data_IF_681108022056
#
_entry.id   IF_681108022056
#
_cell.length_a   1.000
_cell.length_b   1.000
_cell.length_c   1.000
_cell.angle_alpha   90.00
_cell.angle_beta   90.00
_cell.angle_gamma   90.00
#
_symmetry.space_group_name_H-M   'P 1'
#
loop_
_entity.id
_entity.type
_entity.pdbx_description
1 polymer ?
#
# COMPACT_ATOMS: atom_id res chain seq x y z
N UNK A 1 8.28 17.82 -3.21
CA UNK A 1 8.06 16.54 -2.52
C UNK A 1 6.94 16.51 -1.51
N UNK A 2 6.96 17.18 -0.20
CA UNK A 2 6.01 17.25 0.22
C UNK A 2 4.37 17.42 -0.03
N UNK A 3 4.46 17.78 -0.63
CA UNK A 3 2.46 18.22 -1.12
C UNK A 3 2.76 17.14 -2.03
N UNK A 4 3.32 16.16 -2.69
CA UNK A 4 3.40 14.86 -3.53
C UNK A 4 2.13 13.96 -2.34
N UNK A 5 2.90 14.12 -0.99
CA UNK A 5 2.61 13.16 0.08
C UNK A 5 1.27 13.69 0.13
N UNK A 6 1.24 14.96 0.39
CA UNK A 6 -0.34 15.39 0.57
C UNK A 6 -1.52 14.37 -0.29
N UNK A 7 -0.85 14.84 -1.45
CA UNK A 7 -1.84 14.53 -2.82
C UNK A 7 -2.25 12.98 -2.46
N UNK A 8 -1.21 12.02 -2.68
CA UNK A 8 -1.34 10.78 -2.39
C UNK A 8 -2.27 10.53 -1.03
N UNK A 9 -2.25 10.95 -0.07
CA UNK A 9 -2.85 10.42 1.02
C UNK A 9 -4.20 11.06 1.01
N UNK A 10 -4.72 12.05 0.27
CA UNK A 10 -5.96 12.50 -0.37
C UNK A 10 -6.40 10.92 -1.00
N UNK A 11 -5.57 10.55 -2.46
CA UNK A 11 -6.18 9.42 -2.99
C UNK A 11 -6.39 8.20 -2.48
N UNK A 12 -5.76 8.20 -1.15
CA UNK A 12 -5.78 7.23 -0.56
C UNK A 12 -7.06 7.18 0.48
N UNK A 13 -7.81 8.24 0.23
CA UNK A 13 -8.98 8.46 1.24
C UNK A 13 -10.03 8.52 0.23
N UNK A 14 -9.42 9.14 -0.95
CA UNK A 14 -10.34 9.02 -1.54
C UNK A 14 -11.15 7.51 -2.24
N UNK A 15 -10.17 6.88 -2.62
CA UNK A 15 -9.74 5.26 -2.90
C UNK A 15 -10.60 4.33 -1.72
N UNK A 16 -10.24 4.90 -0.31
CA UNK A 16 -10.98 3.65 0.90
C UNK A 16 -12.49 4.32 1.36
N UNK A 17 -13.12 5.76 0.84
CA UNK A 17 -14.35 5.77 1.16
C UNK A 17 -14.84 5.58 -0.37
N UNK A 18 -15.16 5.93 -1.44
CA UNK A 18 -15.59 5.82 -2.98
C UNK A 18 -14.73 5.07 -3.77
N UNK A 19 -13.63 4.89 -3.35
CA UNK A 19 -13.07 3.93 -5.18
C UNK A 19 -13.06 2.43 -5.08
N UNK A 20 -13.66 2.00 -3.98
CA UNK A 20 -13.40 -0.08 -3.77
C UNK A 20 -14.50 -0.37 -4.97
N UNK A 21 -16.22 0.23 -5.15
CA UNK A 21 -16.23 -0.31 -6.24
C UNK A 21 -16.39 -0.08 -7.69
N UNK A 22 -15.55 0.77 -7.69
CA UNK A 22 -15.05 1.29 -9.04
C UNK A 22 -13.77 0.40 -9.32
N UNK A 23 -12.70 0.20 -8.33
CA UNK A 23 -11.70 -0.97 -8.14
C UNK A 23 -12.02 -1.93 -8.48
N UNK A 24 -12.86 -2.73 -8.01
CA UNK A 24 -13.55 -4.50 -8.69
C UNK A 24 -14.26 -4.13 -10.07
N UNK A 25 -14.95 -3.26 -10.72
CA UNK A 25 -15.35 -3.31 -11.63
C UNK A 25 -14.43 -3.01 -12.68
N UNK A 26 -13.53 -2.56 -12.37
CA UNK A 26 -11.86 -2.38 -13.60
C UNK A 26 -11.28 -3.52 -13.11
N UNK A 27 -11.58 -4.82 -12.36
CA UNK A 27 -10.26 -5.86 -12.09
C UNK A 27 -9.18 -5.31 -11.86
N UNK A 28 -8.78 -3.93 -10.91
CA UNK A 28 -7.68 -3.62 -10.74
C UNK A 28 -7.44 -3.31 -8.87
N UNK A 29 -6.35 -3.82 -8.47
CA UNK A 29 -5.93 -3.25 -7.24
C UNK A 29 -6.06 -1.75 -7.24
N UNK A 30 -5.55 -1.55 -5.86
CA UNK A 30 -5.40 0.46 -6.11
C UNK A 30 -3.61 0.00 -6.10
N UNK A 31 -3.25 -0.95 -6.03
CA UNK A 31 -2.16 -0.68 -5.58
C UNK A 31 -1.13 -1.12 -7.09
N UNK A 32 -1.87 -1.31 -7.65
CA UNK A 32 -1.56 -1.29 -9.19
C UNK A 32 -1.68 0.18 -9.76
N UNK A 33 -2.77 0.92 -9.29
CA UNK A 33 -2.77 2.50 -9.70
C UNK A 33 -1.58 3.08 -8.62
N UNK A 34 -1.13 2.52 -7.94
CA UNK A 34 -0.06 3.82 -6.65
C UNK A 34 1.04 3.06 -7.31
N UNK A 35 1.26 2.11 -8.11
CA UNK A 35 2.42 1.72 -8.19
C UNK A 35 2.92 2.51 -9.92
N UNK A 36 1.54 2.40 -10.46
CA UNK A 36 2.15 3.35 -11.87
C UNK A 36 2.45 5.14 -11.57
N UNK A 37 1.82 5.15 -10.25
CA UNK A 37 2.23 6.73 -10.05
C UNK A 37 3.40 7.31 -9.34
N UNK A 38 4.12 5.52 -8.56
CA UNK A 38 5.43 5.95 -8.10
C UNK A 38 6.56 5.41 -9.22
N UNK A 39 5.88 4.29 -10.18
CA UNK A 39 6.64 4.20 -11.34
C UNK A 39 7.26 5.57 -12.59
N UNK A 40 6.22 6.39 -12.78
CA UNK A 40 6.27 7.75 -13.41
C UNK A 40 6.68 8.52 -12.65
N UNK A 41 6.24 8.91 -11.32
CA UNK A 41 7.19 9.90 -10.75
C UNK A 41 8.84 9.82 -10.64
N UNK A 42 8.72 8.43 -10.35
CA UNK A 42 10.25 7.68 -10.48
C UNK A 42 11.40 8.26 -11.22
N UNK A 43 10.88 7.75 -13.13
CA UNK A 43 10.77 7.94 -14.16
C UNK A 43 11.71 9.40 -14.22
N UNK A 44 10.63 10.71 -14.01
CA UNK A 44 10.47 11.82 -13.98
C UNK A 44 11.88 12.49 -13.20
N UNK A 45 11.59 11.86 -11.87
CA UNK A 45 12.88 12.33 -10.94
C UNK A 45 14.08 11.97 -11.54
N UNK A 46 14.16 10.72 -12.00
CA UNK A 46 15.60 10.36 -12.43
C UNK A 46 16.37 10.76 -13.39
N UNK A 47 15.63 11.77 -14.06
CA UNK A 47 16.05 12.11 -15.93
C UNK A 47 15.78 13.89 -15.64
N UNK A 48 15.11 14.42 -14.70
CA UNK A 48 15.04 15.76 -14.46
C UNK A 48 15.68 16.30 -13.17
N UNK A 49 16.14 15.46 -12.26
CA UNK A 49 17.13 16.48 -11.33
C UNK A 49 17.93 16.45 -11.32
N UNK A 50 19.10 15.98 -12.54
CA UNK A 50 20.14 16.44 -12.98
C UNK A 50 20.26 17.67 -14.04
N UNK A 51 20.74 18.27 -13.80
CA UNK A 51 20.97 19.41 -14.78
C UNK A 51 22.03 18.94 -16.08
N UNK A 52 21.80 18.44 -16.86
CA UNK A 52 22.36 17.80 -18.39
C UNK A 52 23.19 18.99 -18.49
N UNK A 53 24.46 18.94 -18.59
CA UNK A 53 25.92 20.31 -18.84
C UNK A 53 26.44 20.38 -17.83
N UNK A 54 26.27 20.20 -16.69
CA UNK A 54 26.57 20.33 -15.20
C UNK A 54 27.62 19.19 -14.73
N UNK A 55 28.44 19.35 -13.84
CA UNK A 55 29.04 18.67 -12.77
C UNK A 55 28.30 18.08 -12.00
N UNK A 56 28.34 16.84 -11.53
CA UNK A 56 26.99 15.82 -10.91
C UNK A 56 27.82 16.45 -9.37
N UNK A 57 26.72 17.44 -8.33
CA UNK A 57 26.79 17.43 -6.93
C UNK A 57 26.37 16.22 -6.13
N UNK A 58 26.32 16.22 -4.56
CA UNK A 58 26.46 15.28 -4.26
C UNK A 58 24.46 15.02 -4.02
N UNK A 59 23.71 16.10 -4.07
CA UNK A 59 22.49 16.25 -3.94
C UNK A 59 21.80 15.53 -5.18
N UNK A 60 22.62 16.10 -6.00
CA UNK A 60 22.05 15.20 -7.29
C UNK A 60 22.35 13.56 -7.52
N UNK A 61 23.34 13.12 -7.15
CA UNK A 61 23.40 11.71 -6.53
C UNK A 61 22.17 11.43 -5.81
N UNK A 62 22.05 11.72 -4.44
CA UNK A 62 21.19 11.14 -3.42
C UNK A 62 19.84 11.49 -3.93
N UNK A 63 19.05 12.35 -5.26
CA UNK A 63 17.64 12.45 -5.49
C UNK A 63 17.64 11.93 -7.00
N UNK A 64 18.73 11.36 -7.83
CA UNK A 64 18.37 10.56 -8.58
C UNK A 64 18.40 8.93 -8.30
N UNK A 65 19.39 8.66 -7.15
CA UNK A 65 19.41 7.65 -6.54
C UNK A 65 17.95 7.29 -6.08
N UNK A 66 17.21 8.33 -5.75
CA UNK A 66 15.86 8.09 -5.19
C UNK A 66 15.09 7.59 -5.69
N UNK A 67 15.10 8.60 -7.24
CA UNK A 67 13.76 8.57 -8.51
C UNK A 67 14.39 6.66 -9.01
N UNK A 68 15.60 6.26 -9.32
CA UNK A 68 15.86 5.16 -9.46
C UNK A 68 15.24 3.79 -8.97
N UNK A 69 15.40 4.23 -7.81
CA UNK A 69 14.72 3.00 -6.79
C UNK A 69 13.01 3.07 -6.27
N UNK A 70 12.53 4.24 -6.81
CA UNK A 70 11.29 4.00 -6.57
C UNK A 70 10.53 3.61 -8.16
N UNK A 71 11.29 4.23 -9.64
CA UNK A 71 10.66 3.73 -10.58
C UNK A 71 11.08 2.07 -10.78
N UNK A 72 11.77 1.45 -10.26
CA UNK A 72 11.90 0.04 -10.47
C UNK A 72 11.38 -0.77 -8.97
N UNK A 73 10.95 -0.09 -8.27
CA UNK A 73 9.94 -0.51 -6.95
C UNK A 73 8.16 -0.23 -7.66
N UNK A 74 8.38 0.84 -7.88
CA UNK A 74 6.61 0.94 -9.63
C UNK A 74 6.72 -0.14 -10.68
N UNK A 75 7.66 -0.82 -11.25
CA UNK A 75 7.43 -1.65 -12.15
C UNK A 75 7.35 -3.28 -11.64
N UNK A 76 7.95 -3.04 -10.28
CA UNK A 76 8.20 -4.35 -9.70
C UNK A 76 6.21 -4.74 -9.06
N UNK A 77 5.71 -3.08 -8.46
CA UNK A 77 4.38 -3.38 -7.65
C UNK A 77 3.13 -3.15 -8.82
N UNK A 78 3.48 -2.99 -10.41
CA UNK A 78 2.68 -3.37 -11.54
C UNK A 78 2.49 -4.29 -12.19
N UNK A 79 3.86 -5.50 -11.50
CA UNK A 79 3.89 -6.54 -12.34
C UNK A 79 3.22 -7.33 -11.18
N UNK A 80 3.34 -7.45 -10.08
CA UNK A 80 2.95 -8.10 -8.95
C UNK A 80 0.88 -7.92 -8.87
N UNK A 81 0.44 -6.52 -9.36
CA UNK A 81 -0.70 -6.32 -9.18
C UNK A 81 -1.58 -6.38 -10.37
N UNK A 82 -1.16 -6.98 -11.32
CA UNK A 82 -1.21 -6.80 -12.84
C UNK A 82 -2.85 -7.51 -13.46
N UNK A 83 -2.98 -8.41 -12.25
CA UNK A 83 -4.64 -9.48 -12.27
C UNK A 83 -5.14 -9.12 -11.39
N UNK A 84 -5.48 -7.85 -11.11
CA UNK A 84 -6.26 -6.93 -9.50
C UNK A 84 -5.72 -7.80 -7.91
N UNK A 85 -4.28 -8.51 -8.08
CA UNK A 85 -3.60 -8.89 -7.04
C UNK A 85 -3.14 -7.91 -6.22
N UNK A 86 -3.60 -7.88 -4.63
CA UNK A 86 -3.16 -7.17 -3.83
C UNK A 86 -1.20 -7.19 -3.24
N UNK A 87 -0.80 -5.80 -3.84
CA UNK A 87 1.18 -5.91 -3.23
C UNK A 87 1.26 -4.63 -2.09
N UNK A 88 2.66 -5.40 -1.44
CA UNK A 88 2.67 -4.54 -0.27
C UNK A 88 3.98 -3.56 -0.98
N UNK A 89 4.69 -4.03 -2.52
CA UNK A 89 5.49 -2.53 -2.51
C UNK A 89 5.44 -1.38 -2.78
N UNK A 90 4.51 -0.93 -2.93
CA UNK A 90 4.64 0.49 -3.15
C UNK A 90 4.57 1.22 -1.04
N UNK A 91 3.93 0.52 -0.58
CA UNK A 91 4.36 0.36 0.78
C UNK A 91 5.77 -0.04 1.71
N UNK A 92 6.53 -0.74 1.14
CA UNK A 92 7.68 -1.28 1.67
C UNK A 92 8.42 -0.12 0.79
N UNK A 93 8.34 0.48 -0.70
CA UNK A 93 9.05 1.52 -1.02
C UNK A 93 8.76 3.03 -0.19
N UNK A 94 8.13 3.50 0.16
CA UNK A 94 7.71 4.58 1.23
C UNK A 94 8.15 4.12 2.86
N UNK A 95 8.57 3.05 3.12
CA UNK A 95 9.34 2.59 4.51
C UNK A 95 10.88 2.87 3.91
N UNK A 96 11.00 2.09 2.92
CA UNK A 96 12.55 2.87 2.77
C UNK A 96 12.77 3.96 2.43
N UNK A 97 11.98 4.66 1.98
CA UNK A 97 12.06 6.28 1.75
C UNK A 97 11.92 6.81 3.06
N UNK A 98 11.38 6.71 3.56
CA UNK A 98 11.96 7.28 4.93
C UNK A 98 13.10 6.81 5.74
N UNK A 99 13.37 5.36 5.85
CA UNK A 99 14.67 5.26 6.15
C UNK A 99 15.86 6.12 5.33
N UNK A 100 15.69 6.43 4.28
CA UNK A 100 16.81 7.00 2.92
C UNK A 100 17.11 8.82 4.16
N UNK A 101 15.65 9.03 4.39
CA UNK A 101 15.78 10.56 4.76
C UNK A 101 16.12 10.99 6.59
N UNK A 102 15.84 9.39 7.12
CA UNK A 102 16.90 9.55 8.27
C UNK A 102 18.17 9.75 8.46
N UNK A 103 18.97 8.99 7.49
CA UNK A 103 19.86 9.42 7.18
C UNK A 103 20.95 10.70 6.56
N UNK A 104 20.53 11.37 6.46
CA UNK A 104 20.56 12.49 5.50
C UNK A 104 21.26 13.60 6.50
N UNK A 105 22.44 13.73 6.69
CA UNK A 105 22.92 14.94 7.68
C UNK A 105 22.13 16.41 6.69
N UNK A 106 21.92 17.35 7.63
CA UNK A 106 21.06 18.70 7.65
C UNK A 106 21.88 19.05 7.74
N UNK A 107 22.19 20.34 7.18
CA UNK A 107 23.11 21.74 6.91
C UNK A 107 22.45 22.84 8.20
N UNK A 108 21.83 22.91 9.09
CA UNK A 108 21.03 23.08 10.05
C UNK A 108 20.74 22.47 11.67
N UNK A 109 21.22 22.84 12.11
CA UNK A 109 20.86 21.78 13.52
C UNK A 109 19.81 21.61 13.76
N UNK A 110 18.76 22.22 13.89
CA UNK A 110 17.05 21.39 14.04
C UNK A 110 16.70 21.04 12.83
N UNK A 111 17.51 21.09 12.39
CA UNK A 111 16.89 20.26 10.78
C UNK A 111 16.33 19.18 10.92
N UNK A 112 17.72 18.34 11.32
CA UNK A 112 17.60 16.88 11.79
C UNK A 112 16.17 16.23 12.34
N UNK A 113 15.94 16.94 13.54
CA UNK A 113 14.94 16.27 14.65
C UNK A 113 13.30 16.92 13.79
N UNK A 114 13.24 17.77 13.06
CA UNK A 114 11.75 17.92 12.12
C UNK A 114 11.99 16.98 10.75
N UNK A 115 13.17 16.38 10.52
CA UNK A 115 13.18 15.77 9.16
C UNK A 115 12.70 14.11 9.65
N UNK A 116 13.42 13.65 11.15
CA UNK A 116 13.13 12.59 11.61
C UNK A 116 11.58 12.47 12.30
N UNK A 117 10.83 13.16 12.31
CA UNK A 117 9.62 13.44 12.41
C UNK A 117 8.75 13.02 11.22
N UNK A 118 9.11 13.57 10.34
CA UNK A 118 8.21 13.36 8.88
C UNK A 118 9.11 11.76 8.53
N UNK A 119 10.28 11.26 9.05
CA UNK A 119 10.47 10.12 8.75
C UNK A 119 9.88 8.68 9.37
N UNK A 120 9.28 9.02 10.04
CA UNK A 120 8.27 8.22 11.64
C UNK A 120 7.20 8.74 11.16
N UNK A 121 6.51 9.24 10.77
CA UNK A 121 5.42 9.61 10.26
C UNK A 121 4.69 8.57 8.96
N UNK A 122 6.51 8.48 7.89
CA UNK A 122 6.04 8.51 6.70
C UNK A 122 6.43 6.87 6.71
N UNK A 123 7.06 6.37 7.82
CA UNK A 123 7.09 4.65 7.78
C UNK A 123 5.88 4.39 8.68
N UNK A 124 5.62 4.70 9.58
CA UNK A 124 4.04 4.54 10.17
C UNK A 124 2.96 4.38 9.19
N UNK A 125 2.66 5.45 8.17
CA UNK A 125 2.13 5.25 6.73
C UNK A 125 2.22 4.15 6.12
N UNK A 126 3.74 3.90 5.66
CA UNK A 126 4.01 3.10 4.90
C UNK A 126 3.74 1.52 5.78
N UNK A 127 4.29 1.22 7.32
CA UNK A 127 3.30 0.22 7.99
C UNK A 127 1.84 0.04 8.67
N UNK A 128 1.46 0.97 8.35
CA UNK A 128 -0.35 1.07 8.73
C UNK A 128 -0.84 0.53 7.82
N UNK A 129 -0.32 1.05 6.22
CA UNK A 129 -0.52 0.58 5.06
C UNK A 129 -0.51 -1.46 4.68
N UNK A 130 0.78 -1.70 4.95
CA UNK A 130 0.36 -3.02 5.12
C UNK A 130 0.15 -3.66 5.99
N UNK A 131 -0.53 -3.38 6.88
CA UNK A 131 -1.57 -3.61 8.00
C UNK A 131 -2.13 -4.22 7.13
N UNK A 132 -3.05 -2.96 6.66
CA UNK A 132 -3.97 -2.72 5.93
C UNK A 132 -4.77 -3.84 4.39
N UNK A 133 -3.59 -3.44 4.50
CA UNK A 133 -3.59 -4.89 2.94
C UNK A 133 -3.33 -6.31 3.30
N UNK A 134 -2.76 -6.71 4.33
CA UNK A 134 -2.39 -8.08 5.05
C UNK A 134 -3.31 -8.66 5.92
N UNK A 135 -4.34 -7.73 6.63
CA UNK A 135 -5.17 -8.14 7.99
C UNK A 135 -6.43 -7.73 7.79
N UNK A 136 -6.53 -6.56 7.15
CA UNK A 136 -7.75 -5.32 7.59
C UNK A 136 -8.92 -5.78 6.38
N UNK A 137 -8.09 -5.48 4.98
CA UNK A 137 -8.98 -5.41 4.30
C UNK A 137 -9.83 -6.54 3.99
N UNK A 138 -10.56 -6.99 3.33
CA UNK A 138 -11.39 -7.64 2.83
C UNK A 138 -12.25 -7.33 1.57
N UNK A 139 -12.07 -8.11 0.51
CA UNK A 139 -12.81 -7.80 -1.09
C UNK A 139 -14.14 -8.03 -0.63
N UNK A 140 -15.27 -7.26 -1.29
CA UNK A 140 -16.71 -7.12 -1.63
C UNK A 140 -16.95 -6.60 0.11
N UNK A 141 -16.21 -6.12 0.91
CA UNK A 141 -16.42 -5.58 2.31
C UNK A 141 -16.22 -3.97 2.56
N UNK A 142 -16.96 -3.42 2.45
CA UNK A 142 -17.02 -1.54 2.12
C UNK A 142 -16.89 -0.90 3.67
N UNK A 143 -17.27 -1.70 4.64
CA UNK A 143 -17.40 -1.24 5.92
C UNK A 143 -16.09 -0.52 6.32
N UNK A 144 -15.71 0.47 7.01
CA UNK A 144 -14.71 0.91 6.66
C UNK A 144 -14.17 1.18 8.41
N UNK A 145 -13.21 0.44 8.76
CA UNK A 145 -13.03 0.50 10.23
C UNK A 145 -11.70 1.49 10.41
N UNK A 146 -11.56 1.91 11.78
CA UNK A 146 -11.28 2.98 11.92
C UNK A 146 -9.07 3.36 12.10
N UNK A 147 -8.99 1.76 11.51
CA UNK A 147 -7.04 1.72 11.44
C UNK A 147 -7.22 2.14 9.59
N UNK A 148 -8.18 1.98 8.98
CA UNK A 148 -8.10 2.40 7.17
C UNK A 148 -7.77 3.30 6.72
N UNK A 149 -8.17 4.20 8.30
CA UNK A 149 -8.13 6.25 7.97
C UNK A 149 -6.26 6.24 8.04
N UNK A 150 -5.56 5.38 8.92
CA UNK A 150 -4.25 5.61 9.32
C UNK A 150 -3.25 5.88 7.90
N UNK A 151 -3.20 4.97 6.95
CA UNK A 151 -2.38 5.67 6.13
C UNK A 151 -2.66 6.83 5.14
N UNK A 152 -3.94 7.06 4.83
CA UNK A 152 -3.95 8.26 4.31
C UNK A 152 -3.51 9.47 5.19
N UNK A 153 -3.78 9.29 6.81
CA UNK A 153 -3.45 10.49 7.75
C UNK A 153 -2.16 10.43 7.75
N UNK A 154 -1.66 9.62 8.03
CA UNK A 154 -0.09 9.48 7.94
C UNK A 154 0.79 10.00 7.24
N UNK A 155 0.23 9.69 5.93
CA UNK A 155 0.76 10.53 4.67
C UNK A 155 0.73 12.04 4.71
N UNK A 156 -0.86 12.50 4.92
CA UNK A 156 -1.20 13.88 5.11
C UNK A 156 0.00 14.11 6.07
N UNK A 157 0.24 14.10 7.13
CA UNK A 157 1.01 14.28 8.15
C UNK A 157 2.11 14.40 7.66
N UNK A 158 2.89 13.55 7.76
CA UNK A 158 4.09 13.15 6.80
C UNK A 158 4.19 14.08 6.02
N UNK A 159 3.76 14.32 4.60
CA UNK A 159 4.00 15.41 4.08
C UNK A 159 3.58 17.13 4.36
N UNK A 160 2.92 17.41 5.35
CA UNK A 160 3.21 18.34 5.77
C UNK A 160 4.04 19.00 6.56
N UNK A 161 4.60 17.90 7.70
CA UNK A 161 5.68 17.93 7.92
C UNK A 161 7.01 18.26 7.38
N UNK A 162 7.53 17.53 6.06
CA UNK A 162 8.21 18.06 5.36
C UNK A 162 8.25 19.06 4.43
N UNK A 163 6.80 19.74 3.78
CA UNK A 163 6.27 20.93 3.49
C UNK A 163 6.81 22.19 4.53
N UNK A 164 6.82 21.79 6.21
CA UNK A 164 7.43 22.66 7.24
C UNK A 164 8.84 22.50 7.29
N UNK A 165 10.39 21.89 6.45
CA UNK A 165 10.97 21.55 7.00
C UNK A 165 12.40 22.61 6.00
N UNK A 166 11.55 23.62 5.22
CA UNK A 166 12.45 23.99 4.09
C UNK A 166 13.29 25.19 5.50
N UNK A 167 14.90 24.98 4.80
CA UNK A 167 16.41 25.47 4.86
C UNK A 167 15.55 27.26 5.84
N UNK A 168 14.90 27.36 4.85
CA UNK A 168 14.72 29.02 5.30
C UNK A 168 13.58 29.15 6.33
N UNK A 169 13.37 28.40 6.81
CA UNK A 169 11.94 27.98 7.97
C UNK A 169 12.48 27.81 9.20
N UNK A 170 13.36 26.76 8.99
CA UNK A 170 14.21 26.35 10.01
C UNK A 170 15.45 27.01 10.42
N UNK A 171 15.78 28.21 9.57
CA UNK A 171 15.98 29.13 10.04
C UNK A 171 16.28 29.99 11.15
N UNK A 172 14.75 30.03 10.91
CA UNK A 172 14.05 31.45 11.42
C UNK A 172 13.70 30.53 12.71
N UNK A 173 13.21 29.60 13.15
CA UNK A 173 12.56 28.59 14.13
C UNK A 173 14.21 29.26 14.94
N UNK A 174 15.36 28.69 14.78
CA UNK A 174 16.47 28.74 15.30
C UNK A 174 16.86 30.27 15.65
N UNK A 175 16.71 31.35 14.82
CA UNK A 175 16.59 32.29 15.44
C UNK A 175 15.73 32.98 16.17
N UNK A 176 15.18 32.54 16.18
CA UNK A 176 14.15 32.83 17.15
C UNK A 176 13.84 32.13 18.91
N UNK A 177 15.09 31.16 18.47
CA UNK A 177 14.91 30.07 20.14
C UNK A 177 13.60 29.06 20.16
N UNK A 178 12.78 28.78 19.12
CA UNK A 178 11.52 28.19 18.90
C UNK A 178 12.24 26.70 18.99
N UNK A 179 11.70 26.18 20.11
CA UNK A 179 11.67 24.47 20.18
C UNK A 179 11.05 23.75 18.68
N UNK A 180 11.88 22.96 17.98
CA UNK A 180 11.50 22.25 16.82
C UNK A 180 10.28 21.52 17.44
N UNK A 181 10.40 20.76 18.89
CA UNK A 181 8.88 19.64 19.22
C UNK A 181 7.62 20.55 19.13
N UNK A 182 7.81 21.33 19.52
CA UNK A 182 6.47 22.76 19.69
C UNK A 182 6.56 23.04 18.17
N UNK A 183 7.16 23.40 17.51
CA UNK A 183 6.63 23.48 16.10
C UNK A 183 6.38 22.33 14.96
N UNK A 184 7.00 21.27 15.31
CA UNK A 184 6.23 19.89 14.78
C UNK A 184 5.06 19.87 15.20
N UNK A 185 4.29 20.14 16.84
CA UNK A 185 2.89 20.16 17.38
C UNK A 185 2.10 21.18 16.36
N UNK A 186 2.07 22.07 15.97
CA UNK A 186 1.96 23.19 15.58
C UNK A 186 1.66 22.67 14.06
N UNK A 187 2.55 21.68 13.28
CA UNK A 187 2.08 21.21 11.70
C UNK A 187 1.61 19.92 11.54
N UNK A 188 1.51 19.34 12.71
CA UNK A 188 0.78 18.27 12.91
C UNK A 188 -1.12 18.67 13.17
N UNK A 189 -0.57 19.32 14.32
CA UNK A 189 -2.18 20.14 14.16
C UNK A 189 -2.79 20.38 12.82
N UNK A 190 -2.09 21.41 12.18
CA UNK A 190 -2.39 21.82 10.67
C UNK A 190 -2.70 20.53 10.02
N UNK A 191 -2.29 19.73 9.71
CA UNK A 191 -2.04 18.20 8.88
C UNK A 191 -3.38 17.37 9.32
N UNK A 192 -3.78 17.46 10.66
CA UNK A 192 -4.54 16.70 11.29
C UNK A 192 -6.61 17.40 11.08
N UNK A 193 -5.63 19.37 10.99
CA UNK A 193 -7.28 19.63 10.34
C UNK A 193 -7.09 19.75 8.53
N UNK A 194 -6.22 19.81 7.95
CA UNK A 194 -6.27 19.44 6.54
C UNK A 194 -7.14 17.60 6.28
N UNK A 195 -6.62 16.45 7.07
CA UNK A 195 -7.11 15.79 7.10
C UNK A 195 -8.58 15.66 7.15
N UNK A 196 -8.98 16.08 8.17
CA UNK A 196 -10.65 16.46 8.92
C UNK A 196 -11.26 17.28 7.39
N UNK A 197 -10.85 18.07 7.09
CA UNK A 197 -11.42 18.98 6.16
C UNK A 197 -11.63 17.71 4.98
N UNK A 198 -10.98 17.50 4.20
CA UNK A 198 -10.70 16.63 3.46
C UNK A 198 -11.72 15.38 3.46
N UNK A 199 -11.76 14.46 4.82
CA UNK A 199 -12.59 13.73 4.77
C UNK A 199 -14.31 14.23 4.62
N UNK A 200 -14.28 15.34 6.09
CA UNK A 200 -15.40 15.97 6.27
C UNK A 200 -16.39 16.29 4.01
N UNK A 201 -15.51 16.62 3.79
CA UNK A 201 -15.95 16.75 2.21
C UNK A 201 -16.10 15.18 1.48
N UNK A 202 -15.58 14.49 1.28
CA UNK A 202 -15.79 13.10 0.67
C UNK A 202 -16.94 12.69 0.94
N UNK A 203 -17.10 12.65 2.32
CA UNK A 203 -18.48 12.44 3.24
C UNK A 203 -19.35 12.84 3.03
N UNK A 204 -19.58 14.40 3.00
CA UNK A 204 -20.28 15.42 2.41
C UNK A 204 -21.11 14.95 1.18
N UNK A 205 -20.08 14.64 0.01
CA UNK A 205 -20.30 14.61 -1.02
C UNK A 205 -20.72 13.07 -1.15
N UNK A 206 -20.62 11.86 -0.40
CA UNK A 206 -21.19 10.51 -0.14
C UNK A 206 -22.56 10.61 0.11
N UNK A 207 -22.46 11.03 1.44
CA UNK A 207 -24.18 11.55 2.13
C UNK A 207 -24.98 12.33 0.67
N UNK A 208 -24.24 13.39 0.17
CA UNK A 208 -25.47 14.26 -0.64
C UNK A 208 -25.98 13.45 -2.11
N UNK A 209 -24.65 12.27 -2.81
CA UNK A 209 -25.31 11.66 -3.78
C UNK A 209 -25.92 10.04 -3.23
N UNK A 210 -25.85 10.29 -2.47
CA UNK A 210 -26.75 8.51 -1.32
C UNK A 210 -25.70 7.49 -2.68
N UNK A 211 -24.20 7.84 -2.45
CA UNK A 211 -22.80 7.16 -2.87
C UNK A 211 -23.47 5.16 -3.05
N UNK A 212 -23.50 5.36 -1.53
CA UNK A 212 -23.29 3.66 -0.71
C UNK A 212 -24.81 3.07 -1.41
N UNK A 213 -26.08 3.78 -1.42
CA UNK A 213 -26.99 3.15 -1.99
C UNK A 213 -27.49 2.98 -3.80
N UNK A 214 -26.62 3.60 -4.68
CA UNK A 214 -26.68 4.24 -5.69
C UNK A 214 -25.62 3.33 -6.25
N UNK A 215 -24.41 3.48 -5.76
CA UNK A 215 -22.93 2.40 -6.14
C UNK A 215 -23.32 1.19 -6.45
N UNK A 216 -25.00 0.72 -6.08
CA UNK A 216 -25.48 -0.34 -6.57
C UNK A 216 -24.55 -1.61 -6.29
N UNK A 217 -24.15 -2.33 -4.58
CA UNK A 217 -24.14 -3.51 -4.73
C UNK A 217 -24.96 -4.29 -5.64
N UNK A 218 -25.28 -4.65 -7.07
CA UNK A 218 -25.84 -5.38 -7.62
C UNK A 218 -25.16 -6.41 -7.55
N UNK A 219 -25.48 -7.78 -7.03
CA UNK A 219 -25.31 -8.99 -6.55
C UNK A 219 -23.96 -8.91 -8.01
N UNK A 220 -23.00 -8.99 -7.43
CA UNK A 220 -22.10 -9.77 -8.62
C UNK A 220 -22.09 -11.24 -8.64
N UNK A 221 -22.66 -11.16 -9.61
CA UNK A 221 -23.36 -12.34 -9.71
C UNK A 221 -22.30 -13.67 -9.63
N UNK A 222 -22.56 -14.30 -8.16
CA UNK A 222 -21.87 -15.33 -7.85
C UNK A 222 -22.04 -16.64 -8.25
N UNK A 223 -22.26 -16.44 -9.82
CA UNK A 223 -22.50 -17.54 -10.22
C UNK A 223 -21.52 -18.70 -11.05
N UNK A 224 -19.98 -18.12 -10.73
CA UNK A 224 -19.18 -19.40 -10.96
C UNK A 224 -18.46 -19.25 -9.60
N UNK A 225 -18.51 -19.55 -8.45
CA UNK A 225 -17.23 -19.89 -7.72
C UNK A 225 -18.23 -21.12 -6.97
N UNK A 226 -18.07 -22.16 -7.28
CA UNK A 226 -18.21 -23.33 -6.44
C UNK A 226 -17.33 -23.46 -5.84
N UNK A 227 -17.90 -23.06 -4.79
CA UNK A 227 -17.20 -23.33 -3.36
C UNK A 227 -17.61 -24.50 -2.94
N UNK A 228 -16.19 -24.99 -2.72
CA UNK A 228 -16.20 -26.44 -2.98
C UNK A 228 -16.47 -26.42 -1.30
N UNK A 229 -17.29 -26.73 -1.10
CA UNK A 229 -17.82 -26.83 0.77
C UNK A 229 -16.94 -27.71 1.03
N UNK A 230 -15.92 -27.60 2.20
CA UNK A 230 -14.72 -28.75 2.88
C UNK A 230 -16.18 -29.34 3.81
N UNK A 231 -16.84 -29.37 3.34
CA UNK A 231 -17.90 -30.11 4.73
C UNK A 231 -17.30 -31.27 5.24
N UNK A 232 -17.26 -30.38 6.88
CA UNK A 232 -16.50 -31.63 7.87
C UNK A 232 -17.16 -32.81 7.97
N UNK A 233 -17.90 -33.47 6.88
CA UNK A 233 -18.68 -34.31 6.94
C UNK A 233 -17.68 -36.20 6.31
N UNK A 234 -16.30 -35.73 6.88
CA UNK A 234 -15.58 -36.78 6.94
C UNK A 234 -15.01 -36.95 8.03
N UNK A 235 -15.27 -36.63 9.00
CA UNK A 235 -14.97 -37.03 10.66
C UNK A 235 -15.41 -37.73 11.05
N UNK A 236 -16.96 -37.67 11.47
CA UNK A 236 -17.87 -38.31 12.00
C UNK A 236 -18.55 -39.73 12.26
N UNK A 237 -17.66 -40.59 11.06
CA UNK A 237 -18.29 -41.96 11.16
C UNK A 237 -17.00 -43.25 11.71
N UNK A 238 -16.65 -42.58 13.20
CA UNK A 238 -15.96 -43.89 13.78
C UNK A 238 -16.84 -44.38 14.94
N UNK A 239 -18.04 -45.31 14.37
CA UNK A 239 -17.96 -46.27 15.66
C UNK A 239 -18.99 -47.60 15.70
N UNK A 240 -18.06 -48.34 15.67
CA UNK A 240 -18.98 -49.99 15.83
C UNK A 240 -19.57 -50.65 14.89
N UNK A 241 -19.37 -52.04 14.97
CA UNK A 241 -19.94 -53.51 14.50
C UNK A 241 -20.37 -53.62 13.08
N UNK A 242 -19.55 -54.65 13.31
CA UNK A 242 -20.40 -55.57 11.65
C UNK A 242 -19.32 -56.46 10.95
N UNK A 243 -18.90 -57.43 10.93
CA UNK A 243 -18.20 -58.69 10.43
C UNK A 243 -18.69 -59.39 9.31
N UNK A 244 -17.79 -59.58 7.77
CA UNK A 244 -17.46 -60.20 6.91
C UNK A 244 -17.43 -59.85 5.78
N UNK A 245 -16.11 -59.42 4.98
CA UNK A 245 -15.88 -60.00 3.91
C UNK A 245 -14.32 -59.68 3.63
N UNK A 246 -13.57 -60.44 3.29
CA UNK A 246 -12.14 -60.63 2.69
C UNK A 246 -12.39 -60.77 1.00
N UNK A 247 -12.02 -58.92 0.70
CA UNK A 247 -11.32 -59.57 -1.10
C UNK A 247 -10.12 -59.11 -0.55
N UNK A 248 -10.06 -60.67 -1.97
CA UNK A 248 -8.18 -60.79 -1.88
C UNK A 248 -7.41 -60.17 -3.03
N UNK A 249 -6.64 -59.93 -2.18
CA UNK A 249 -5.02 -59.10 -3.17
C UNK A 249 -4.73 -59.98 -4.47
N UNK A 250 -4.89 -59.07 -6.04
CA UNK A 250 -4.95 -59.36 -7.28
C UNK A 250 -2.97 -59.48 -7.40
N UNK A 251 -2.56 -60.63 -7.76
CA UNK A 251 -1.15 -60.04 -8.11
C UNK A 251 -0.55 -60.33 -9.45
N UNK A 252 0.18 -59.50 -9.73
CA UNK A 252 0.74 -58.97 -10.80
C UNK A 252 1.54 -60.29 -11.29
N UNK A 253 1.46 -60.56 -12.58
CA UNK A 253 2.07 -61.61 -14.03
C UNK A 253 2.81 -60.90 -14.42
N UNK A 254 4.46 -61.22 -14.54
CA UNK A 254 5.65 -60.63 -15.27
C UNK A 254 5.86 -61.86 -16.73
N UNK A 255 6.04 -61.71 -17.99
CA UNK A 255 6.79 -61.88 -18.65
C UNK A 255 6.57 -63.61 -19.31
N UNK A 256 6.92 -63.59 -20.90
CA UNK A 256 7.56 -64.07 -21.35
C UNK A 256 7.47 -64.97 -22.65
N UNK A 257 7.46 -64.33 -23.62
CA UNK A 257 7.68 -65.29 -25.00
C UNK A 257 7.93 -66.95 -25.26
N UNK A 258 7.30 -67.50 -25.79
CA UNK A 258 8.40 -68.36 -27.01
C UNK A 258 7.06 -69.18 -28.04
N UNK A 259 7.51 -68.53 -29.15
CA UNK A 259 7.86 -69.19 -30.48
C UNK A 259 6.50 -70.75 -31.05
N UNK A 260 6.14 -70.83 -32.07
CA UNK A 260 5.52 -71.43 -32.81
C UNK A 260 6.74 -72.90 -33.38
N UNK A 261 5.87 -74.07 -33.34
CA UNK A 261 6.61 -75.09 -34.71
C UNK A 261 5.86 -76.42 -34.13
N UNK A 262 5.50 -77.15 -35.62
CA UNK A 262 4.59 -78.10 -35.09
C UNK A 262 5.45 -79.55 -35.07
#
# INVERSE_FOLDING_TARGET
>A
MGSSFVGYGILLLISLRVGGPWLLRRGKSQEWYDSWAIMLWGIVNTFTEHRWGHPWNHGDYQHTSMGIIWWIAGMAGVFFSRHGQRTVIPSVLIILTAVAFQGHAQHVPNSAQVHSYFGYLLMAGGISRIIEICFVWKEGVFTITPWQYLPSMMLMMAGVMFMGATEEQLYLLNTLDIDPSSYSNVLLAFALAIFLFVAVLIILWETLTNYASNAGYSEVATDNIDTLHADTEFLDDYDEEGYSDAVPLKATRENGHVMNGN
#
